data_IF_234717044964
#
_entry.id   IF_234717044964
#
_cell.length_a   1.000
_cell.length_b   1.000
_cell.length_c   1.000
_cell.angle_alpha   90.00
_cell.angle_beta   90.00
_cell.angle_gamma   90.00
#
_symmetry.space_group_name_H-M   'P 1'
#
loop_
_entity.id
_entity.type
_entity.pdbx_description
1 polymer ?
#
# COMPACT_ATOMS: atom_id res chain seq x y z
N UNK A 1 -6.77 67.51 8.38
CA UNK A 1 -5.06 66.77 8.05
C UNK A 1 -5.35 65.51 8.11
N UNK A 2 -5.44 64.16 7.31
CA UNK A 2 -6.15 63.47 7.40
C UNK A 2 -5.02 62.04 8.01
N UNK A 3 -5.26 61.05 8.55
CA UNK A 3 -4.87 60.18 9.46
C UNK A 3 -4.84 59.07 8.41
N UNK A 4 -3.49 58.84 7.87
CA UNK A 4 -3.16 57.44 6.96
C UNK A 4 -2.76 56.56 8.15
N UNK A 5 -3.48 55.59 8.78
CA UNK A 5 -3.23 54.09 9.23
C UNK A 5 -2.67 53.29 8.17
N UNK A 6 -1.21 52.84 8.82
CA UNK A 6 -0.44 52.19 7.96
C UNK A 6 0.89 51.83 9.23
N UNK A 7 0.60 51.38 10.43
CA UNK A 7 1.85 51.42 11.22
C UNK A 7 1.26 50.26 12.48
N UNK A 8 0.42 49.51 12.39
CA UNK A 8 0.20 48.57 13.28
C UNK A 8 -0.56 46.85 12.88
N UNK A 9 0.31 46.69 11.99
CA UNK A 9 -0.22 45.17 11.62
C UNK A 9 0.90 44.38 10.09
N UNK A 10 1.97 43.38 11.06
CA UNK A 10 2.61 42.65 9.98
C UNK A 10 3.66 41.92 11.16
N UNK A 11 3.21 41.65 12.09
CA UNK A 11 4.14 41.13 13.15
C UNK A 11 3.39 39.29 12.18
N UNK A 12 3.65 38.73 11.19
CA UNK A 12 3.63 37.64 10.81
C UNK A 12 5.09 37.16 10.44
N UNK A 13 6.47 36.79 10.69
CA UNK A 13 7.36 36.17 10.02
C UNK A 13 6.65 34.45 9.46
N UNK A 14 6.98 34.78 8.43
CA UNK A 14 6.55 33.29 7.39
C UNK A 14 7.46 32.25 8.21
N UNK A 15 7.17 31.31 8.72
CA UNK A 15 7.91 30.07 9.18
C UNK A 15 8.50 29.87 8.23
N UNK A 16 9.89 29.30 8.56
CA UNK A 16 11.38 29.26 7.52
C UNK A 16 10.71 27.82 6.91
N UNK A 17 10.64 27.54 5.47
CA UNK A 17 10.34 26.35 4.83
C UNK A 17 11.60 25.90 5.36
N UNK A 18 11.80 24.41 6.08
CA UNK A 18 12.77 23.36 6.05
C UNK A 18 13.93 23.95 4.56
N UNK A 19 14.91 23.97 4.90
CA UNK A 19 15.72 23.87 4.05
C UNK A 19 15.77 23.10 2.48
N UNK A 20 15.20 23.33 1.86
CA UNK A 20 15.12 22.75 0.80
C UNK A 20 16.11 22.00 -0.10
N UNK A 21 17.28 22.69 0.04
CA UNK A 21 18.83 22.11 -0.50
C UNK A 21 19.43 20.61 0.78
N UNK A 22 19.01 20.32 1.38
CA UNK A 22 20.31 20.06 2.43
C UNK A 22 19.28 18.16 2.41
N UNK A 23 18.33 17.91 2.19
CA UNK A 23 17.33 16.76 2.33
C UNK A 23 16.88 16.30 1.13
N UNK A 24 17.23 14.82 0.62
CA UNK A 24 16.83 14.64 -0.41
C UNK A 24 17.92 13.69 -1.52
N UNK A 25 17.67 13.86 -2.35
CA UNK A 25 18.79 13.12 -3.18
C UNK A 25 19.33 11.42 -3.32
N UNK A 26 20.38 11.62 -4.06
CA UNK A 26 21.06 10.31 -3.85
C UNK A 26 20.99 9.57 -2.92
N UNK A 27 21.67 10.07 -1.71
CA UNK A 27 21.66 9.92 -0.37
C UNK A 27 20.76 9.10 0.59
N UNK A 28 19.42 9.83 0.50
CA UNK A 28 18.30 8.97 0.49
C UNK A 28 17.53 7.71 -0.49
N UNK A 29 17.71 7.91 -1.46
CA UNK A 29 17.16 7.19 -2.29
C UNK A 29 17.94 5.70 -2.51
N UNK A 30 19.38 5.86 -2.13
CA UNK A 30 20.34 4.62 -1.73
C UNK A 30 20.06 3.68 -0.93
N UNK A 31 19.92 4.22 0.26
CA UNK A 31 18.62 3.35 1.37
C UNK A 31 17.65 2.86 1.28
N UNK A 32 16.79 3.76 0.32
CA UNK A 32 15.36 3.21 0.24
C UNK A 32 15.30 2.21 -0.84
N UNK A 33 16.20 2.15 -2.18
CA UNK A 33 16.85 0.88 -2.66
C UNK A 33 17.51 -0.08 -1.91
N UNK A 34 18.12 -0.08 -0.95
CA UNK A 34 18.48 -1.16 -0.51
C UNK A 34 17.57 -1.52 0.47
N UNK A 35 16.59 -1.02 1.03
CA UNK A 35 15.37 -1.04 2.05
C UNK A 35 14.16 -1.91 1.12
N UNK A 36 14.15 -1.36 -0.35
CA UNK A 36 13.83 -2.44 -1.22
C UNK A 36 14.13 -3.48 -1.65
N UNK A 37 15.30 -3.34 -1.63
CA UNK A 37 15.52 -5.03 -2.19
C UNK A 37 15.37 -5.82 -0.73
N UNK A 38 15.52 -5.50 0.53
CA UNK A 38 15.70 -6.55 1.48
C UNK A 38 13.55 -6.95 1.74
N UNK A 39 13.23 -6.13 1.42
CA UNK A 39 11.43 -6.23 1.45
C UNK A 39 11.84 -7.42 0.60
N UNK A 40 12.17 -6.83 -0.71
CA UNK A 40 11.68 -8.21 -1.88
C UNK A 40 12.57 -9.83 -1.58
N UNK A 41 13.33 -9.49 -0.79
CA UNK A 41 14.01 -10.58 -0.25
C UNK A 41 13.38 -11.30 0.56
N UNK A 42 12.43 -10.33 1.61
CA UNK A 42 11.61 -10.94 2.34
C UNK A 42 10.05 -11.85 1.85
N UNK A 43 9.53 -10.94 0.82
CA UNK A 43 8.23 -11.67 -0.01
C UNK A 43 8.45 -12.70 -0.86
N UNK A 44 9.55 -12.85 -1.47
CA UNK A 44 9.85 -13.42 -2.10
C UNK A 44 10.01 -14.85 -1.78
N UNK A 45 10.97 -14.56 -0.31
CA UNK A 45 10.97 -15.87 0.68
C UNK A 45 10.19 -16.70 1.04
N UNK A 46 9.08 -15.46 1.29
CA UNK A 46 7.76 -16.24 1.56
C UNK A 46 7.12 -17.00 0.47
N UNK A 47 7.20 -16.35 -0.64
CA UNK A 47 6.39 -17.15 -1.78
C UNK A 47 6.69 -17.95 -2.44
N UNK A 48 7.96 -18.40 -2.51
CA UNK A 48 8.84 -19.54 -2.87
C UNK A 48 8.20 -20.91 -1.88
N UNK A 49 8.57 -20.71 -0.80
CA UNK A 49 8.15 -21.34 0.07
C UNK A 49 7.02 -21.80 0.87
N UNK A 50 5.77 -20.99 0.21
CA UNK A 50 4.38 -21.42 0.83
C UNK A 50 3.69 -22.08 0.28
N UNK A 51 4.16 -22.60 -1.14
CA UNK A 51 3.26 -23.98 -1.77
C UNK A 51 3.61 -25.52 -1.29
N UNK A 52 5.08 -25.13 -1.05
CA UNK A 52 5.95 -26.56 -0.76
C UNK A 52 5.65 -26.82 0.85
N UNK A 53 5.27 -25.91 1.85
CA UNK A 53 4.84 -25.80 3.06
C UNK A 53 3.13 -25.92 3.13
N UNK A 54 2.65 -25.91 2.60
CA UNK A 54 1.23 -26.39 2.58
C UNK A 54 0.90 -27.62 1.71
N UNK A 55 1.56 -28.01 0.83
CA UNK A 55 1.20 -29.57 0.93
C UNK A 55 2.25 -30.22 1.35
N UNK A 56 3.38 -30.20 1.59
CA UNK A 56 4.41 -30.71 2.81
C UNK A 56 3.89 -30.79 4.17
N UNK A 57 4.18 -30.07 5.27
CA UNK A 57 3.76 -29.72 6.83
C UNK A 57 2.66 -29.72 7.02
N UNK A 58 1.66 -29.24 6.02
CA UNK A 58 0.50 -28.84 6.48
C UNK A 58 -0.56 -29.88 5.91
N UNK A 59 0.02 -30.54 4.97
CA UNK A 59 -0.26 -32.14 4.41
C UNK A 59 -1.77 -31.73 3.54
N UNK A 60 -1.72 -30.18 3.06
CA UNK A 60 -2.45 -29.93 1.92
C UNK A 60 -2.81 -30.48 0.39
N UNK A 61 -4.13 -30.87 -0.25
CA UNK A 61 -3.06 -31.26 -1.55
C UNK A 61 -2.63 -30.41 -2.38
N UNK A 62 -2.05 -30.50 -3.59
CA UNK A 62 -1.23 -29.71 -4.75
C UNK A 62 -2.56 -28.55 -5.12
N UNK A 63 -3.90 -28.98 -4.88
CA UNK A 63 -4.72 -28.31 -5.87
C UNK A 63 -5.43 -27.39 -4.78
N UNK A 64 -5.49 -27.59 -3.83
CA UNK A 64 -5.99 -26.80 -2.33
C UNK A 64 -4.63 -25.70 -2.14
N UNK A 65 -3.62 -26.11 -2.10
CA UNK A 65 -2.14 -25.36 -1.93
C UNK A 65 -2.08 -24.06 -2.75
N UNK A 66 -2.29 -24.09 -4.34
CA UNK A 66 -2.48 -23.34 -4.78
C UNK A 66 -3.73 -22.02 -5.00
N UNK A 67 -4.72 -22.70 -4.54
CA UNK A 67 -5.91 -21.94 -4.17
C UNK A 67 -5.51 -21.08 -3.25
N UNK A 68 -4.78 -21.48 -2.23
CA UNK A 68 -4.92 -20.68 -0.80
C UNK A 68 -3.64 -19.38 -1.16
N UNK A 69 -2.48 -20.30 -2.38
CA UNK A 69 -1.74 -19.41 -2.51
C UNK A 69 -2.20 -18.39 -3.43
N UNK A 70 -3.26 -18.35 -4.35
CA UNK A 70 -3.56 -17.48 -5.57
C UNK A 70 -4.67 -16.53 -4.54
N UNK A 71 -5.44 -16.84 -4.00
CA UNK A 71 -5.50 -16.12 -2.79
C UNK A 71 -5.38 -15.00 -1.72
N UNK A 72 -4.03 -15.57 -1.24
CA UNK A 72 -3.13 -14.49 -0.98
C UNK A 72 -2.49 -13.62 -1.77
N UNK A 73 -2.11 -14.33 -2.88
CA UNK A 73 -1.54 -13.03 -4.00
C UNK A 73 -2.69 -12.16 -4.61
N UNK A 74 -3.62 -12.64 -4.56
CA UNK A 74 -4.79 -12.18 -5.20
C UNK A 74 -5.23 -10.65 -3.85
N UNK A 75 -5.55 -11.41 -2.71
CA UNK A 75 -5.32 -10.23 -1.34
C UNK A 75 -4.05 -9.28 -1.17
N UNK A 76 -2.59 -9.72 -1.79
CA UNK A 76 -1.71 -8.87 -1.25
C UNK A 76 -2.05 -7.56 -2.68
N UNK A 77 -2.72 -8.15 -3.62
CA UNK A 77 -2.70 -7.31 -5.02
C UNK A 77 -3.93 -6.04 -4.46
N UNK A 78 -4.78 -6.28 -3.59
CA UNK A 78 -6.28 -5.83 -3.55
C UNK A 78 -5.62 -4.60 -2.31
N UNK A 79 -5.30 -5.43 -1.75
CA UNK A 79 -5.27 -4.05 -0.59
C UNK A 79 -4.42 -2.88 -0.49
N UNK A 80 -3.31 -2.59 -2.25
CA UNK A 80 -2.59 -1.45 -1.78
C UNK A 80 -3.32 -0.56 -2.67
N UNK A 81 -4.37 -1.20 -2.71
CA UNK A 81 -6.02 0.53 -3.39
C UNK A 81 -6.72 0.86 -1.64
N UNK A 82 -6.53 0.20 -1.27
CA UNK A 82 -7.39 0.32 0.64
C UNK A 82 -6.19 1.23 1.28
N UNK A 83 -4.98 0.74 1.35
CA UNK A 83 -3.82 1.29 2.01
C UNK A 83 -3.72 2.79 1.30
N UNK A 84 -3.86 3.31 -0.34
CA UNK A 84 -3.69 4.20 -0.73
C UNK A 84 -4.62 5.53 -0.11
N UNK A 85 -5.90 4.63 0.28
CA UNK A 85 -6.97 5.83 0.74
C UNK A 85 -6.38 5.94 2.09
N UNK A 86 -6.36 5.48 2.92
CA UNK A 86 -6.12 5.87 4.45
C UNK A 86 -4.61 6.37 4.28
N UNK A 87 -3.33 6.22 3.43
CA UNK A 87 -2.83 7.28 3.47
C UNK A 87 -2.30 8.37 3.28
N UNK A 88 -3.14 8.58 2.28
CA UNK A 88 -3.28 9.75 1.71
C UNK A 88 -4.88 10.80 2.20
N UNK A 89 -5.25 9.72 3.41
CA UNK A 89 -6.37 10.45 3.79
C UNK A 89 -5.94 10.90 5.46
N UNK A 90 -5.48 9.89 6.10
CA UNK A 90 -5.29 9.92 7.65
C UNK A 90 -3.70 9.92 7.81
N UNK A 91 -2.62 9.30 7.34
CA UNK A 91 -1.70 8.79 8.12
C UNK A 91 -0.60 9.53 7.30
N UNK A 92 -0.15 9.90 6.20
CA UNK A 92 0.50 10.12 5.62
C UNK A 92 1.48 9.04 5.00
N UNK A 93 2.50 9.15 4.12
CA UNK A 93 3.35 8.14 3.52
C UNK A 93 4.35 7.32 4.16
N UNK A 94 4.99 8.21 5.41
CA UNK A 94 5.79 8.06 6.01
C UNK A 94 5.38 6.94 7.80
N UNK A 95 4.23 7.66 7.80
CA UNK A 95 4.02 6.77 8.77
C UNK A 95 3.06 5.26 8.48
N UNK A 96 2.57 5.53 7.37
CA UNK A 96 1.89 4.37 6.88
C UNK A 96 2.84 3.22 6.61
N UNK A 97 4.14 3.63 6.06
CA UNK A 97 5.19 2.77 5.69
C UNK A 97 5.65 2.45 6.83
N UNK A 98 5.49 2.87 8.14
CA UNK A 98 6.17 2.46 9.60
C UNK A 98 4.99 1.49 10.18
N UNK A 99 3.82 1.90 10.08
CA UNK A 99 2.28 0.85 10.61
C UNK A 99 2.96 -0.28 9.65
N UNK A 100 2.67 -0.03 8.28
CA UNK A 100 2.97 -1.79 6.97
C UNK A 100 4.22 -2.34 7.61
N UNK A 101 5.13 -1.58 8.00
CA UNK A 101 6.72 -2.09 8.42
C UNK A 101 6.08 -3.22 9.52
N UNK A 102 5.35 -2.85 10.90
CA UNK A 102 5.71 -3.33 12.12
C UNK A 102 4.48 -4.44 11.90
N UNK A 103 3.50 -4.16 11.27
CA UNK A 103 2.52 -5.15 10.25
C UNK A 103 2.90 -6.55 10.04
N UNK A 104 4.30 -6.21 8.78
CA UNK A 104 4.53 -7.09 7.92
C UNK A 104 5.53 -8.11 8.88
N UNK A 105 6.45 -7.19 9.98
CA UNK A 105 7.40 -7.82 10.59
C UNK A 105 6.70 -9.18 11.87
N UNK A 106 5.41 -8.14 12.39
CA UNK A 106 4.64 -9.05 13.10
C UNK A 106 4.22 -10.23 12.46
N UNK A 107 3.83 -10.43 11.36
CA UNK A 107 3.13 -11.42 10.58
C UNK A 107 4.53 -12.10 10.37
N UNK A 108 5.66 -11.79 9.73
CA UNK A 108 6.37 -12.83 9.39
C UNK A 108 7.24 -13.53 10.99
N UNK A 109 7.24 -13.12 11.94
CA UNK A 109 7.18 -13.81 13.09
C UNK A 109 6.20 -14.49 13.92
N UNK A 110 4.94 -13.90 13.60
CA UNK A 110 4.01 -15.40 13.99
C UNK A 110 4.01 -16.31 12.74
N UNK A 111 4.36 -15.94 11.75
CA UNK A 111 4.68 -17.28 10.45
C UNK A 111 5.54 -18.13 11.19
N UNK A 112 6.97 -17.64 11.30
CA UNK A 112 7.88 -18.07 12.04
C UNK A 112 8.05 -19.16 13.07
N UNK A 113 7.36 -18.29 13.97
CA UNK A 113 6.38 -19.01 15.51
C UNK A 113 5.93 -20.22 15.07
N UNK A 114 5.43 -19.84 14.27
CA UNK A 114 3.68 -21.17 13.78
C UNK A 114 4.21 -22.27 12.65
N UNK A 115 5.51 -22.50 12.62
CA UNK A 115 6.25 -23.76 11.69
C UNK A 115 7.14 -24.45 12.82
N UNK A 116 7.22 -23.47 13.96
CA UNK A 116 8.42 -24.81 15.35
C UNK A 116 6.99 -24.82 16.14
N UNK A 117 5.56 -25.01 16.19
CA UNK A 117 4.66 -25.90 16.97
C UNK A 117 4.68 -27.10 16.56
N UNK A 118 5.29 -28.36 17.10
CA UNK A 118 5.08 -29.29 16.57
C UNK A 118 3.90 -30.29 16.29
N UNK A 119 4.17 -30.66 15.32
CA UNK A 119 2.56 -30.94 14.46
C UNK A 119 2.74 -32.36 15.32
N UNK A 120 1.09 -32.74 16.07
CA UNK A 120 0.72 -33.97 16.98
C UNK A 120 0.60 -35.02 15.89
N UNK A 121 1.60 -35.41 15.49
CA UNK A 121 1.28 -37.18 14.73
C UNK A 121 2.18 -38.26 15.30
N UNK A 122 1.03 -39.13 15.70
CA UNK A 122 1.53 -40.07 16.67
C UNK A 122 1.57 -41.23 15.42
N UNK A 123 2.42 -41.81 14.62
CA UNK A 123 2.52 -43.16 13.99
C UNK A 123 2.27 -42.55 12.10
N UNK A 124 3.57 -43.41 11.25
CA UNK A 124 3.58 -43.14 9.82
C UNK A 124 2.34 -43.46 8.82
N UNK A 125 1.49 -43.74 9.43
CA UNK A 125 0.48 -44.33 9.00
C UNK A 125 -1.03 -44.09 8.51
N UNK A 126 -0.95 -42.66 8.74
CA UNK A 126 -2.50 -42.26 8.28
C UNK A 126 -2.40 -40.78 7.28
N UNK A 127 -2.80 -40.83 6.55
CA UNK A 127 -3.20 -40.23 5.44
C UNK A 127 -4.15 -38.87 5.60
N UNK A 128 -4.11 -38.71 7.29
CA UNK A 128 -5.25 -37.62 7.67
C UNK A 128 -3.89 -36.37 7.92
N UNK A 129 -4.04 -35.18 7.51
CA UNK A 129 -3.81 -33.59 7.73
C UNK A 129 -3.72 -33.63 9.45
N UNK A 130 -2.59 -34.03 9.87
CA UNK A 130 -1.70 -33.86 11.04
C UNK A 130 -1.58 -32.52 11.32
N UNK A 131 -1.66 -31.72 11.04
CA UNK A 131 -1.78 -30.26 11.13
C UNK A 131 -2.42 -30.20 12.67
N UNK A 132 -1.94 -29.36 13.68
CA UNK A 132 -2.37 -29.14 14.80
C UNK A 132 -3.63 -27.88 14.70
N UNK A 133 -4.28 -27.90 14.94
CA UNK A 133 -5.73 -26.68 14.47
C UNK A 133 -4.89 -25.13 14.54
N UNK A 134 -4.75 -25.01 16.01
CA UNK A 134 -4.14 -23.53 16.44
C UNK A 134 -2.65 -23.63 15.67
N UNK A 135 -1.76 -24.31 14.99
CA UNK A 135 -0.57 -24.32 13.60
C UNK A 135 -1.34 -23.63 12.70
N UNK A 136 -2.40 -24.21 11.85
CA UNK A 136 -3.09 -23.80 10.95
C UNK A 136 -3.91 -22.25 10.96
N UNK A 137 -4.14 -21.75 12.35
CA UNK A 137 -4.73 -20.99 12.30
C UNK A 137 -3.92 -19.61 12.48
N UNK A 138 -3.05 -19.83 13.07
CA UNK A 138 -1.34 -18.71 13.45
C UNK A 138 -1.18 -18.63 11.94
N UNK A 139 -0.92 -19.89 11.42
CA UNK A 139 -0.62 -19.48 9.94
C UNK A 139 -1.13 -18.93 9.06
N UNK A 140 -2.62 -19.13 8.90
CA UNK A 140 -3.14 -18.03 7.87
C UNK A 140 -3.46 -16.68 8.51
N UNK A 141 -3.51 -16.76 9.95
CA UNK A 141 -3.81 -15.36 10.85
C UNK A 141 -2.44 -14.50 10.01
N UNK A 142 -1.29 -15.26 10.16
CA UNK A 142 0.05 -14.81 10.03
C UNK A 142 0.12 -13.88 8.78
N UNK A 143 -0.23 -14.92 7.60
CA UNK A 143 -0.04 -14.55 6.11
C UNK A 143 -1.08 -13.75 5.54
N UNK A 144 -2.18 -13.79 6.28
CA UNK A 144 -2.90 -12.20 6.03
C UNK A 144 -2.53 -11.17 6.69
N UNK A 145 -1.83 -11.18 7.92
CA UNK A 145 -1.33 -10.28 8.25
C UNK A 145 -0.25 -9.41 7.38
N UNK A 146 0.57 -10.70 6.68
CA UNK A 146 1.40 -10.46 5.82
C UNK A 146 1.23 -9.51 4.97
N UNK A 147 0.32 -10.04 4.51
CA UNK A 147 -0.98 -9.07 2.81
C UNK A 147 -0.95 -7.99 3.35
N UNK A 148 -1.39 -7.55 4.74
CA UNK A 148 -2.04 -6.36 4.87
C UNK A 148 -0.35 -5.83 5.27
N UNK A 149 0.35 -5.71 5.80
CA UNK A 149 1.83 -5.28 5.66
C UNK A 149 2.07 -4.93 4.28
N UNK A 150 2.51 -5.73 3.71
CA UNK A 150 3.15 -5.68 2.42
C UNK A 150 2.23 -4.92 1.44
N UNK A 151 0.44 -4.63 1.54
CA UNK A 151 -0.31 -3.85 0.75
C UNK A 151 -0.31 -2.42 0.65
N UNK A 152 0.16 -2.08 2.48
CA UNK A 152 0.33 -0.49 2.67
C UNK A 152 1.89 0.08 2.48
N UNK A 153 2.82 -0.92 2.83
CA UNK A 153 4.61 -0.41 2.05
C UNK A 153 4.67 -0.69 1.12
N UNK A 154 4.48 -1.35 0.09
CA UNK A 154 5.08 -1.46 -1.16
C UNK A 154 4.50 -0.24 -2.22
N UNK A 155 2.99 0.27 -2.47
CA UNK A 155 2.96 1.56 -2.88
C UNK A 155 3.54 2.95 -1.98
N UNK A 156 3.43 2.98 -1.09
CA UNK A 156 4.07 3.79 0.00
C UNK A 156 5.41 4.36 -0.22
N UNK A 157 6.31 2.97 0.04
CA UNK A 157 7.63 3.60 0.04
C UNK A 157 8.26 3.94 -1.25
N UNK A 158 7.51 3.39 -2.32
CA UNK A 158 7.89 3.30 -4.08
C UNK A 158 7.72 4.86 -4.15
N UNK A 159 6.61 5.55 -3.86
CA UNK A 159 6.21 7.28 -4.08
C UNK A 159 7.21 7.88 -3.09
N UNK A 160 7.53 7.60 -1.69
CA UNK A 160 8.41 8.08 -1.17
C UNK A 160 9.98 8.00 -1.54
N UNK A 161 10.35 7.21 -1.98
CA UNK A 161 11.55 6.98 -3.33
C UNK A 161 11.68 8.36 -4.25
N UNK A 162 10.47 8.07 -4.73
CA UNK A 162 10.14 8.89 -5.75
C UNK A 162 10.11 10.88 -5.33
N UNK A 163 10.01 10.87 -4.65
CA UNK A 163 9.26 12.07 -3.32
C UNK A 163 10.82 12.73 -3.02
N UNK A 164 12.03 11.60 -3.36
CA UNK A 164 13.44 12.58 -3.00
C UNK A 164 13.87 12.98 -3.91
N UNK A 165 13.35 13.24 -4.89
CA UNK A 165 14.07 13.94 -6.14
C UNK A 165 12.77 15.29 -6.32
N UNK A 166 13.35 16.51 -7.13
CA UNK A 166 12.57 17.51 -7.76
C UNK A 166 12.18 17.16 -8.80
N UNK A 167 10.40 17.17 -9.25
CA UNK A 167 10.21 17.00 -10.76
C UNK A 167 10.66 18.27 -11.23
N UNK A 168 10.50 19.54 -10.57
CA UNK A 168 10.84 20.55 -11.67
C UNK A 168 12.20 21.12 -11.80
N UNK A 169 13.22 20.17 -11.42
CA UNK A 169 14.57 20.57 -11.75
C UNK A 169 15.09 19.46 -12.65
N UNK A 170 15.09 20.26 -13.78
CA UNK A 170 15.70 18.86 -14.57
C UNK A 170 16.77 18.09 -14.72
N UNK A 171 17.84 18.51 -13.50
CA UNK A 171 18.93 17.16 -12.93
C UNK A 171 17.85 16.42 -11.98
N UNK A 172 17.64 16.74 -11.24
CA UNK A 172 16.77 16.04 -10.49
C UNK A 172 16.04 14.78 -10.46
N UNK A 173 15.30 15.60 -11.99
CA UNK A 173 14.21 14.92 -12.64
C UNK A 173 14.99 13.80 -13.81
N UNK A 174 16.01 14.16 -13.94
CA UNK A 174 16.73 13.12 -15.10
C UNK A 174 17.34 11.83 -13.82
N UNK A 175 17.86 12.45 -12.91
CA UNK A 175 18.03 11.54 -11.23
C UNK A 175 16.99 10.88 -11.08
N UNK A 176 15.68 11.48 -10.81
CA UNK A 176 14.66 10.46 -10.44
C UNK A 176 14.27 8.84 -11.21
N UNK A 177 14.37 9.08 -12.80
CA UNK A 177 14.20 8.11 -13.96
C UNK A 177 15.72 7.46 -13.52
N UNK A 178 16.46 7.51 -13.38
CA UNK A 178 17.63 6.52 -13.04
C UNK A 178 17.52 6.29 -11.82
N UNK A 179 16.87 6.64 -10.87
CA UNK A 179 16.45 5.88 -9.29
C UNK A 179 15.19 5.12 -10.13
N UNK A 180 14.62 4.65 -10.72
CA UNK A 180 13.51 3.56 -11.26
C UNK A 180 14.55 2.90 -11.59
N UNK A 181 15.53 3.26 -12.43
CA UNK A 181 16.29 1.78 -12.78
C UNK A 181 17.36 0.96 -12.24
N UNK A 182 17.38 1.85 -11.01
CA UNK A 182 18.58 1.13 -9.72
C UNK A 182 17.79 0.48 -9.40
N UNK A 183 16.56 0.94 -9.04
CA UNK A 183 15.26 0.10 -7.85
C UNK A 183 14.64 -1.44 -8.95
N UNK A 184 14.94 -0.92 -10.27
CA UNK A 184 14.42 -2.49 -11.04
C UNK A 184 15.58 -3.60 -11.16
N UNK A 185 16.82 -2.72 -11.03
CA UNK A 185 17.98 -3.53 -11.28
C UNK A 185 18.13 -4.38 -9.85
N UNK A 186 18.10 -3.50 -8.86
CA UNK A 186 17.87 -3.93 -7.77
C UNK A 186 17.18 -5.00 -7.53
N UNK A 187 15.78 -4.41 -7.34
CA UNK A 187 14.65 -5.79 -7.28
C UNK A 187 15.18 -6.92 -8.30
N UNK A 188 15.50 -7.02 -9.37
CA UNK A 188 15.79 -8.24 -10.02
C UNK A 188 16.90 -8.74 -9.51
N UNK A 189 17.57 -8.28 -8.72
CA UNK A 189 18.87 -8.66 -8.26
C UNK A 189 18.44 -9.58 -6.65
N UNK A 190 17.88 -8.98 -6.55
CA UNK A 190 17.03 -9.58 -4.83
C UNK A 190 16.15 -10.56 -5.08
N UNK A 191 15.45 -10.87 -6.09
CA UNK A 191 14.36 -11.56 -6.59
C UNK A 191 15.42 -13.10 -7.20
N UNK A 192 16.34 -12.96 -7.79
CA UNK A 192 17.59 -13.86 -8.15
C UNK A 192 18.09 -14.33 -6.74
N UNK A 193 18.64 -13.59 -6.21
CA UNK A 193 18.89 -13.95 -5.17
C UNK A 193 17.82 -14.70 -3.95
N UNK A 194 17.45 -14.33 -4.09
CA UNK A 194 16.11 -15.06 -3.24
C UNK A 194 15.66 -16.65 -3.54
N UNK A 195 15.62 -16.41 -4.69
CA UNK A 195 15.49 -17.75 -5.15
C UNK A 195 16.84 -18.87 -5.15
N UNK A 196 17.65 -18.35 -5.28
CA UNK A 196 19.32 -19.15 -5.00
C UNK A 196 19.21 -19.45 -3.66
N UNK A 197 19.03 -18.52 -2.57
CA UNK A 197 19.26 -18.98 -1.27
C UNK A 197 17.87 -19.81 -0.31
N UNK A 198 16.43 -19.61 -1.47
CA UNK A 198 15.32 -20.32 -1.06
C UNK A 198 15.61 -21.84 -1.21
N UNK A 199 16.24 -22.21 -2.48
CA UNK A 199 16.54 -23.43 -2.84
C UNK A 199 16.84 -24.09 -1.94
N UNK A 200 18.36 -23.27 -1.55
CA UNK A 200 19.47 -23.82 -0.26
C UNK A 200 18.66 -24.18 1.32
N UNK A 201 18.41 -23.41 1.56
CA UNK A 201 16.97 -23.98 2.83
C UNK A 201 15.89 -24.65 2.89
N UNK A 202 15.31 -24.80 1.59
CA UNK A 202 14.52 -26.06 1.76
C UNK A 202 15.24 -27.26 1.41
N UNK A 203 16.09 -27.29 0.85
CA UNK A 203 17.07 -28.61 0.86
C UNK A 203 18.05 -29.18 1.92
N UNK A 204 18.46 -27.80 2.92
CA UNK A 204 19.17 -28.21 4.08
C UNK A 204 18.75 -27.73 5.53
N UNK A 205 17.54 -27.00 5.26
CA UNK A 205 17.31 -26.21 6.66
C UNK A 205 16.04 -26.34 7.04
N UNK A 206 15.75 -26.20 8.52
CA UNK A 206 14.27 -26.63 8.68
C UNK A 206 13.40 -25.26 8.59
N UNK A 207 11.93 -25.42 8.59
CA UNK A 207 10.86 -24.56 8.17
C UNK A 207 10.86 -23.58 8.58
N UNK A 208 11.63 -23.61 10.04
CA UNK A 208 11.48 -22.13 11.25
C UNK A 208 12.18 -21.29 10.72
N UNK A 209 13.72 -21.58 9.72
CA UNK A 209 14.61 -20.64 9.32
C UNK A 209 13.79 -20.68 8.28
N UNK A 210 13.07 -21.22 7.29
CA UNK A 210 12.79 -20.67 6.09
C UNK A 210 11.81 -19.40 5.86
N UNK A 211 11.01 -19.38 7.22
CA UNK A 211 9.93 -18.09 7.72
C UNK A 211 10.67 -17.20 8.19
N UNK A 212 11.85 -17.58 9.03
CA UNK A 212 12.80 -16.90 9.90
C UNK A 212 13.56 -15.59 9.42
N UNK A 213 14.42 -16.00 8.70
CA UNK A 213 14.82 -15.57 7.40
C UNK A 213 14.63 -14.45 6.57
N UNK A 214 13.89 -14.54 6.08
CA UNK A 214 12.72 -13.23 5.49
C UNK A 214 12.65 -11.88 6.33
N UNK A 215 11.93 -12.64 8.24
CA UNK A 215 11.72 -11.83 9.21
C UNK A 215 12.67 -10.99 9.69
N UNK A 216 14.00 -11.46 9.45
CA UNK A 216 15.57 -10.85 9.47
C UNK A 216 15.63 -10.29 8.62
N UNK A 217 15.44 -9.91 7.45
CA UNK A 217 15.65 -8.85 6.27
C UNK A 217 14.52 -7.90 6.46
N UNK A 218 13.53 -8.17 6.86
CA UNK A 218 12.53 -7.03 6.81
C UNK A 218 12.41 -6.36 7.85
N UNK A 219 13.20 -6.71 8.90
CA UNK A 219 13.73 -6.12 10.51
C UNK A 219 15.08 -5.23 10.14
N UNK A 220 15.74 -5.88 9.37
CA UNK A 220 16.96 -4.77 8.81
C UNK A 220 16.64 -3.54 7.16
N UNK A 221 15.74 -3.85 6.45
CA UNK A 221 14.62 -3.10 6.02
C UNK A 221 14.09 -1.87 6.49
N UNK A 222 13.39 -2.15 7.88
CA UNK A 222 13.02 -1.01 8.76
C UNK A 222 14.10 -0.69 9.53
N UNK A 223 15.40 -1.11 10.11
CA UNK A 223 16.21 -0.42 10.51
C UNK A 223 16.73 0.52 9.84
N UNK A 224 17.13 0.54 8.40
CA UNK A 224 17.86 0.82 6.80
C UNK A 224 16.84 2.24 7.16
N UNK A 225 15.53 2.16 7.42
CA UNK A 225 14.67 3.10 6.39
C UNK A 225 14.69 4.47 8.14
N UNK A 226 14.57 3.51 8.92
CA UNK A 226 14.65 4.20 10.12
C UNK A 226 16.11 5.30 10.51
N UNK A 227 16.74 4.62 9.95
CA UNK A 227 18.67 5.22 9.56
C UNK A 227 18.52 6.64 8.93
N UNK A 228 17.45 6.15 7.69
CA UNK A 228 17.67 7.17 6.88
C UNK A 228 16.55 8.79 6.91
N UNK A 229 15.95 8.67 7.92
CA UNK A 229 14.94 9.46 8.59
C UNK A 229 15.74 11.31 8.53
N UNK A 230 16.98 11.17 8.94
CA UNK A 230 17.71 12.77 9.17
C UNK A 230 17.79 13.04 7.79
N UNK A 231 17.64 12.21 6.65
CA UNK A 231 18.19 12.97 5.26
C UNK A 231 16.94 12.88 4.05
N UNK A 232 15.93 12.15 4.83
CA UNK A 232 14.54 12.20 3.63
C UNK A 232 14.01 13.77 3.64
N UNK A 233 13.56 14.37 2.35
CA UNK A 233 12.70 14.98 1.87
C UNK A 233 11.23 14.51 1.77
N UNK A 234 10.45 14.95 3.42
CA UNK A 234 9.63 15.31 3.30
C UNK A 234 8.15 15.92 2.56
N UNK A 235 7.26 15.35 1.58
CA UNK A 235 6.89 16.34 0.21
C UNK A 235 5.82 16.92 1.47
N UNK A 236 5.68 18.28 1.33
CA UNK A 236 5.04 19.30 1.97
C UNK A 236 3.39 19.41 1.16
N UNK A 237 2.94 17.95 0.39
CA UNK A 237 1.91 17.81 -0.39
C UNK A 237 0.61 18.03 1.04
N UNK A 238 0.64 17.99 2.12
CA UNK A 238 -0.25 18.14 2.79
C UNK A 238 -0.49 19.57 3.30
N UNK A 239 0.27 20.75 2.52
CA UNK A 239 -0.64 21.84 3.56
C UNK A 239 -1.30 22.77 2.37
N UNK A 240 -1.55 22.51 1.13
CA UNK A 240 -2.80 22.94 0.58
C UNK A 240 -3.52 22.39 0.17
N UNK A 241 -3.83 21.47 -0.63
CA UNK A 241 -4.95 20.77 -1.36
C UNK A 241 -5.44 19.43 -0.86
N UNK A 242 -7.05 19.65 0.28
CA UNK A 242 -7.51 18.38 0.16
C UNK A 242 -7.42 17.34 -0.54
N UNK A 243 -7.32 16.00 -0.12
CA UNK A 243 -6.83 14.97 -0.58
C UNK A 243 -7.97 14.87 -1.96
N UNK A 244 -7.44 14.36 -2.96
CA UNK A 244 -8.78 13.51 -3.47
C UNK A 244 -8.75 12.69 -3.23
N UNK A 245 -9.10 11.94 -2.65
CA UNK A 245 -9.74 10.23 -2.05
C UNK A 245 -10.64 10.86 -0.88
N UNK A 246 -10.34 11.37 -0.09
CA UNK A 246 -11.11 12.22 0.92
C UNK A 246 -12.14 12.84 0.37
N UNK A 247 -12.03 13.81 -0.71
CA UNK A 247 -12.96 14.73 -1.81
C UNK A 247 -14.01 13.65 -1.77
N UNK A 248 -13.20 12.55 -2.77
CA UNK A 248 -14.22 11.40 -3.41
C UNK A 248 -15.09 10.61 -2.36
N UNK A 249 -14.44 10.33 -1.28
CA UNK A 249 -15.27 9.95 -0.20
C UNK A 249 -16.38 10.54 0.30
N UNK A 250 -15.94 12.14 0.57
CA UNK A 250 -16.96 12.99 1.08
C UNK A 250 -18.35 13.13 0.02
N UNK A 251 -17.78 13.33 -1.14
CA UNK A 251 -18.83 12.79 -2.39
C UNK A 251 -19.87 11.93 -1.98
N UNK A 252 -19.60 10.61 -1.88
CA UNK A 252 -19.97 9.13 -1.44
C UNK A 252 -20.96 9.61 -0.09
N UNK A 253 -20.38 9.70 1.07
CA UNK A 253 -20.68 10.00 2.28
C UNK A 253 -21.99 11.15 2.14
N UNK A 254 -21.95 12.40 1.47
CA UNK A 254 -22.86 13.45 1.03
C UNK A 254 -23.84 12.71 0.15
N UNK A 255 -23.75 12.16 -0.53
CA UNK A 255 -24.42 11.29 -1.59
C UNK A 255 -25.89 10.40 -0.62
N UNK A 256 -24.79 10.25 0.23
CA UNK A 256 -25.68 8.90 0.89
C UNK A 256 -27.04 9.90 2.29
N UNK A 257 -25.69 10.58 2.76
CA UNK A 257 -27.02 11.32 3.66
C UNK A 257 -27.99 12.17 3.08
N UNK A 258 -27.30 13.07 1.74
CA UNK A 258 -28.91 13.61 1.09
C UNK A 258 -29.60 12.88 0.70
N UNK A 259 -29.75 11.44 0.39
CA UNK A 259 -30.55 10.21 -0.06
C UNK A 259 -31.90 10.26 0.81
N UNK A 260 -31.70 10.87 2.56
CA UNK A 260 -32.67 11.08 3.40
C UNK A 260 -33.69 12.21 3.09
N UNK A 261 -32.53 13.28 2.60
CA UNK A 261 -33.96 14.61 2.63
C UNK A 261 -34.91 14.94 1.62
N UNK A 262 -35.45 14.14 1.26
CA UNK A 262 -35.98 14.01 -0.26
C UNK A 262 -37.21 14.29 0.15
N UNK A 263 -37.65 15.12 0.59
CA UNK A 263 -39.08 15.66 1.03
C UNK A 263 -39.38 17.49 0.63
N UNK A 264 -38.04 18.60 0.71
CA UNK A 264 -38.29 19.38 0.59
C UNK A 264 -36.96 19.76 -0.66
N UNK A 265 -38.06 20.44 -1.41
CA UNK A 265 -37.45 21.37 -2.34
C UNK A 265 -36.98 20.87 -3.88
N UNK A 266 -38.02 20.81 -4.94
CA UNK A 266 -38.28 20.73 -6.49
C UNK A 266 -36.91 22.54 -6.47
N UNK A 267 -35.98 21.96 -6.48
CA UNK A 267 -34.60 23.09 -7.35
C UNK A 267 -34.97 22.76 -8.43
N UNK A 268 -35.34 23.88 -9.53
CA UNK A 268 -35.63 23.90 -10.76
C UNK A 268 -34.33 24.07 -11.55
N UNK A 269 -34.18 22.66 -12.25
CA UNK A 269 -33.04 22.56 -12.87
C UNK A 269 -32.40 23.48 -14.15
N UNK A 270 -33.25 24.74 -14.40
CA UNK A 270 -33.38 24.74 -15.79
C UNK A 270 -32.98 27.14 -15.65
N UNK A 271 -31.75 26.89 -14.58
CA UNK A 271 -31.02 28.17 -14.41
C UNK A 271 -29.53 28.16 -14.40
N UNK A 272 -28.99 26.71 -14.49
CA UNK A 272 -27.49 26.42 -14.33
C UNK A 272 -26.96 25.47 -15.95
N UNK A 273 -28.03 25.39 -16.01
CA UNK A 273 -27.79 24.43 -17.77
C UNK A 273 -27.36 25.25 -18.70
N UNK A 274 -27.39 26.76 -18.91
CA UNK A 274 -26.87 27.37 -20.24
C UNK A 274 -26.07 27.76 -20.52
N UNK A 275 -24.34 27.42 -19.44
CA UNK A 275 -23.12 27.60 -19.68
C UNK A 275 -22.22 26.45 -19.74
N UNK A 276 -22.63 25.43 -20.46
CA UNK A 276 -20.91 24.55 -21.11
C UNK A 276 -21.78 23.44 -21.50
N UNK A 277 -21.24 22.94 -22.76
CA UNK A 277 -21.55 21.68 -23.50
C UNK A 277 -21.12 20.35 -22.55
N UNK A 278 -21.40 19.78 -21.70
CA UNK A 278 -20.85 18.65 -21.35
C UNK A 278 -21.72 17.60 -21.17
N UNK A 279 -21.27 16.03 -21.33
CA UNK A 279 -21.77 15.08 -21.63
C UNK A 279 -22.27 14.34 -20.57
N UNK A 280 -23.60 13.91 -20.45
CA UNK A 280 -24.80 13.68 -19.53
C UNK A 280 -24.49 12.45 -19.57
N UNK A 281 -23.70 11.79 -19.15
CA UNK A 281 -23.32 10.20 -18.57
C UNK A 281 -24.24 9.50 -17.52
N UNK A 282 -25.56 9.11 -17.73
CA UNK A 282 -26.78 8.78 -17.48
C UNK A 282 -26.56 7.58 -15.80
N UNK A 283 -25.32 7.47 -16.03
CA UNK A 283 -24.39 6.16 -15.39
C UNK A 283 -24.08 7.08 -13.67
N UNK A 284 -24.66 6.26 -12.70
CA UNK A 284 -24.83 6.74 -11.46
C UNK A 284 -25.32 8.25 -11.27
N UNK A 285 -26.40 7.94 -11.37
CA UNK A 285 -27.29 9.34 -10.78
C UNK A 285 -27.33 9.70 -9.72
N UNK A 286 -26.97 8.62 -8.51
CA UNK A 286 -27.26 8.80 -7.20
C UNK A 286 -25.91 9.85 -6.58
N UNK A 287 -24.94 9.59 -7.41
CA UNK A 287 -23.92 10.86 -6.80
C UNK A 287 -24.23 12.26 -7.08
N UNK A 288 -25.15 12.29 -8.07
CA UNK A 288 -25.32 13.88 -8.31
C UNK A 288 -26.06 14.83 -7.21
N UNK A 289 -26.59 13.61 -6.19
CA UNK A 289 -27.41 14.20 -4.76
C UNK A 289 -26.30 14.27 -3.86
N UNK A 290 -24.51 14.68 -4.59
CA UNK A 290 -23.66 15.04 -3.43
C UNK A 290 -23.43 16.68 -4.32
N UNK A 291 -24.29 16.78 -5.46
CA UNK A 291 -24.16 18.52 -5.93
C UNK A 291 -24.56 19.60 -5.16
N UNK A 292 -25.00 19.32 -3.74
CA UNK A 292 -25.73 20.56 -2.53
C UNK A 292 -24.55 20.59 -2.22
N UNK A 293 -23.57 19.99 -1.69
CA UNK A 293 -22.14 20.37 -0.81
C UNK A 293 -21.25 19.66 -1.45
N UNK A 294 -21.06 19.48 -2.48
CA UNK A 294 -19.65 19.31 -3.54
C UNK A 294 -19.41 19.72 -4.74
N UNK A 295 -18.12 20.06 -5.62
CA UNK A 295 -18.06 20.91 -6.81
C UNK A 295 -18.66 19.71 -7.75
N UNK A 296 -18.64 19.87 -9.14
CA UNK A 296 -19.38 19.08 -9.80
C UNK A 296 -18.27 18.14 -10.50
N UNK A 297 -16.53 18.75 -10.88
CA UNK A 297 -15.55 18.00 -10.98
C UNK A 297 -15.67 16.94 -9.74
N UNK A 298 -15.67 17.16 -8.50
CA UNK A 298 -15.59 15.88 -7.61
C UNK A 298 -16.88 14.30 -7.26
N UNK A 299 -17.40 15.38 -8.62
CA UNK A 299 -18.49 14.24 -8.64
C UNK A 299 -18.37 13.34 -9.71
N UNK A 300 -17.55 13.68 -10.69
CA UNK A 300 -17.25 13.23 -12.23
C UNK A 300 -16.21 12.02 -11.67
N UNK A 301 -15.11 13.27 -11.21
CA UNK A 301 -13.49 12.05 -10.69
C UNK A 301 -14.88 10.95 -9.57
N UNK A 302 -15.52 10.74 -8.88
CA UNK A 302 -16.07 10.06 -7.98
C UNK A 302 -16.51 8.93 -9.38
N UNK A 303 -17.64 9.08 -10.12
CA UNK A 303 -18.19 8.54 -11.07
C UNK A 303 -17.05 7.61 -11.97
N UNK A 304 -16.04 8.02 -12.38
CA UNK A 304 -14.76 7.78 -13.37
C UNK A 304 -14.16 6.58 -12.22
N UNK A 305 -14.01 6.94 -10.96
CA UNK A 305 -13.75 5.67 -10.03
C UNK A 305 -14.32 4.15 -9.96
N UNK A 306 -15.63 4.64 -10.14
CA UNK A 306 -16.87 3.98 -10.07
C UNK A 306 -16.98 2.68 -11.25
N UNK A 307 -16.34 3.60 -12.11
CA UNK A 307 -16.60 2.76 -13.52
C UNK A 307 -15.01 1.78 -13.46
N UNK A 308 -14.19 2.26 -12.70
CA UNK A 308 -13.16 1.39 -13.15
C UNK A 308 -13.18 -0.09 -12.33
N UNK A 309 -13.97 0.29 -11.10
CA UNK A 309 -14.38 -1.08 -10.40
C UNK A 309 -14.54 -2.40 -10.78
N UNK A 310 -15.81 -1.77 -12.23
CA UNK A 310 -15.60 -3.92 -13.13
C UNK A 310 -14.91 -3.89 -13.77
N UNK A 311 -13.63 -3.29 -13.96
CA UNK A 311 -12.68 -3.56 -14.80
C UNK A 311 -11.44 -4.26 -13.38
N UNK A 312 -11.21 -3.54 -12.21
CA UNK A 312 -10.81 -3.89 -11.01
C UNK A 312 -11.32 -5.66 -10.80
N UNK A 313 -12.87 -5.79 -10.73
CA UNK A 313 -13.68 -7.33 -10.22
C UNK A 313 -12.83 -8.23 -11.45
N UNK A 314 -13.14 -7.65 -12.60
CA UNK A 314 -12.62 -8.87 -13.81
C UNK A 314 -11.30 -9.10 -13.37
N UNK A 315 -10.55 -7.91 -13.52
CA UNK A 315 -8.85 -8.55 -13.47
C UNK A 315 -8.64 -9.27 -11.85
N UNK A 316 -8.98 -8.94 -11.00
CA UNK A 316 -9.20 -10.17 -9.54
C UNK A 316 -9.99 -11.20 -9.73
N UNK A 317 -10.94 -11.61 -10.55
CA UNK A 317 -11.42 -12.98 -11.27
C UNK A 317 -10.41 -13.66 -12.04
N UNK A 318 -9.59 -13.11 -12.55
CA UNK A 318 -8.39 -13.15 -13.08
C UNK A 318 -7.15 -13.99 -12.64
N UNK A 319 -6.97 -12.89 -11.45
CA UNK A 319 -5.42 -13.08 -10.46
C UNK A 319 -6.42 -13.92 -9.74
N UNK A 320 -7.28 -14.68 -9.08
CA UNK A 320 -7.67 -15.62 -8.47
C UNK A 320 -7.40 -16.67 -8.82
N UNK A 321 -7.88 -16.61 -10.16
CA UNK A 321 -8.06 -18.29 -11.47
C UNK A 321 -6.75 -18.62 -11.76
N UNK A 322 -5.87 -17.82 -12.39
CA UNK A 322 -4.71 -18.20 -12.64
C UNK A 322 -3.58 -18.41 -11.51
#
# INVERSE_FOLDING_TARGET
MAITGDQLENTISPAKPAVRLSSGGWRSARLIIFVEMAEHFAYYGISSNLITYLTGPLGQSTAAAAANVNAWSGTVSFLPLLWGFIADSFLGRFCTILIASCLYILGLGLLSFSSMIPSQCGSPNQLVSCASQLQVTLFFCSLYIIAVGQGGYKPCIKVFGADQFDGNDPTEAKAKSSYFNWMMFGSCASILTTYVVSNYIQENLSWSLGFGVPSGFMLLSLFLFLLGIKSYRFSNARLGNKNPFARIGRVFVEAVKNRRKRDLDKYNPNETLLLLPHQDSKQFRFLDRAAISCDLVEIEEAKAVLRLVPIWMTSLVYAIVS
#
